data_IF_861006811243
#
_entry.id   IF_861006811243
#
_cell.length_a   1.000
_cell.length_b   1.000
_cell.length_c   1.000
_cell.angle_alpha   90.00
_cell.angle_beta   90.00
_cell.angle_gamma   90.00
#
_symmetry.space_group_name_H-M   'P 1'
#
loop_
_entity.id
_entity.type
_entity.pdbx_description
1 polymer ?
#
# COMPACT_ATOMS: atom_id res chain seq x y z
N UNK A 1 14.05 28.06 -58.97
CA UNK A 1 14.53 27.73 -57.60
C UNK A 1 13.87 26.29 -57.80
N UNK A 2 14.70 25.41 -57.83
CA UNK A 2 13.78 24.13 -57.88
C UNK A 2 14.12 23.40 -56.64
N UNK A 3 13.53 23.40 -55.02
CA UNK A 3 14.08 22.08 -54.33
C UNK A 3 13.75 20.92 -54.76
N UNK A 4 15.16 20.10 -54.43
CA UNK A 4 15.55 18.96 -54.57
C UNK A 4 14.68 17.99 -53.39
N UNK A 5 13.95 16.73 -54.35
CA UNK A 5 12.92 15.66 -53.47
C UNK A 5 14.24 14.94 -52.73
N UNK A 6 14.55 15.37 -51.59
CA UNK A 6 15.60 14.08 -50.99
C UNK A 6 14.69 13.18 -50.12
N UNK A 7 14.53 12.13 -50.98
CA UNK A 7 14.16 10.52 -50.44
C UNK A 7 14.96 10.71 -49.05
N UNK A 8 13.86 10.36 -48.23
CA UNK A 8 13.69 9.95 -46.38
C UNK A 8 13.24 8.56 -46.55
N UNK A 9 13.35 7.54 -47.51
CA UNK A 9 12.89 6.38 -47.11
C UNK A 9 13.16 5.57 -45.72
N UNK A 10 13.38 6.21 -44.45
CA UNK A 10 13.92 4.62 -43.82
C UNK A 10 12.54 4.24 -43.69
N UNK A 11 13.07 2.68 -43.95
CA UNK A 11 12.25 1.48 -43.40
C UNK A 11 11.90 1.49 -41.98
N UNK A 12 10.61 1.24 -42.03
CA UNK A 12 9.85 1.50 -40.66
C UNK A 12 10.10 0.20 -40.61
N UNK A 13 10.60 -0.44 -39.17
CA UNK A 13 11.50 -1.74 -38.83
C UNK A 13 9.77 -2.01 -37.90
N UNK A 14 10.02 -3.21 -37.68
CA UNK A 14 8.84 -4.05 -37.16
C UNK A 14 8.94 -3.11 -35.29
N UNK A 15 7.18 -2.61 -34.93
CA UNK A 15 7.59 -2.39 -33.44
C UNK A 15 7.65 -3.32 -32.75
N UNK A 16 8.97 -3.71 -31.52
CA UNK A 16 8.81 -4.53 -30.89
C UNK A 16 7.67 -4.63 -29.99
N UNK A 17 7.53 -5.71 -29.94
CA UNK A 17 6.42 -6.29 -29.29
C UNK A 17 6.69 -5.89 -27.47
N UNK A 18 6.39 -4.53 -26.95
CA UNK A 18 6.71 -4.25 -25.67
C UNK A 18 5.61 -5.33 -24.49
N UNK A 19 6.74 -5.56 -23.80
CA UNK A 19 6.31 -6.87 -22.81
C UNK A 19 5.26 -6.22 -21.89
N UNK A 20 3.59 -7.15 -21.81
CA UNK A 20 2.65 -6.36 -21.24
C UNK A 20 3.13 -6.31 -20.19
N UNK A 21 3.23 -5.17 -19.30
CA UNK A 21 3.66 -4.62 -17.99
C UNK A 21 2.09 -5.49 -17.07
N UNK A 22 2.65 -6.55 -16.04
CA UNK A 22 2.13 -6.63 -15.50
C UNK A 22 0.89 -5.36 -14.57
N UNK A 23 -0.15 -5.87 -14.52
CA UNK A 23 -0.67 -4.63 -14.00
C UNK A 23 -0.51 -5.22 -12.43
N UNK A 24 0.01 -4.54 -11.29
CA UNK A 24 0.22 -4.90 -10.13
C UNK A 24 -1.06 -4.60 -9.77
N UNK A 25 -1.94 -5.65 -9.60
CA UNK A 25 -3.31 -5.85 -8.23
C UNK A 25 -2.69 -5.14 -7.00
N UNK A 26 -3.43 -4.59 -6.51
CA UNK A 26 -3.93 -3.95 -4.99
C UNK A 26 -3.82 -4.65 -3.78
N UNK A 27 -2.96 -4.61 -3.30
CA UNK A 27 -2.53 -5.50 -2.05
C UNK A 27 -3.69 -5.64 -1.16
N UNK A 28 -4.35 -6.78 -0.58
CA UNK A 28 -4.81 -6.78 0.86
C UNK A 28 -3.93 -6.01 2.16
N UNK A 29 -4.49 -5.77 3.04
CA UNK A 29 -4.11 -4.70 4.30
C UNK A 29 -4.18 -5.83 4.88
N UNK A 30 -4.25 -5.63 6.43
CA UNK A 30 -4.53 -6.00 7.63
C UNK A 30 -3.14 -5.21 8.64
N UNK A 31 -4.15 -4.83 9.49
CA UNK A 31 -3.84 -3.43 10.43
C UNK A 31 -4.18 -4.44 11.60
N UNK A 32 -2.91 -4.87 12.37
CA UNK A 32 -2.81 -6.05 13.75
C UNK A 32 -2.82 -4.92 14.96
N UNK A 33 -3.41 -4.93 16.16
CA UNK A 33 -3.11 -4.25 17.38
C UNK A 33 -1.69 -4.94 17.55
N UNK A 34 -0.06 -4.19 17.55
CA UNK A 34 0.76 -4.80 18.22
C UNK A 34 0.86 -5.30 19.95
N UNK A 35 0.85 -3.29 20.28
CA UNK A 35 0.74 -3.33 21.84
C UNK A 35 -0.05 -2.22 21.91
N UNK A 36 -1.09 -2.02 23.36
CA UNK A 36 -1.34 -1.03 23.87
C UNK A 36 -0.78 -0.39 24.79
N UNK A 37 -0.42 1.09 24.59
CA UNK A 37 0.36 1.77 25.95
C UNK A 37 -0.52 2.48 26.89
N UNK A 38 -0.55 2.20 28.31
CA UNK A 38 -1.70 2.73 29.55
C UNK A 38 -2.88 2.33 28.94
N UNK A 39 -4.33 2.87 28.43
CA UNK A 39 -5.42 2.78 28.09
C UNK A 39 -6.01 3.06 27.15
N UNK A 40 -6.34 2.04 26.67
CA UNK A 40 -7.28 2.16 25.32
C UNK A 40 -8.57 2.45 25.77
N UNK A 41 -9.66 3.68 25.75
CA UNK A 41 -10.81 3.65 26.00
C UNK A 41 -12.13 2.64 25.26
N UNK A 42 -11.42 2.75 23.30
CA UNK A 42 -12.43 1.75 22.80
C UNK A 42 -12.03 0.27 23.24
N UNK A 43 -11.41 -0.24 23.82
CA UNK A 43 -10.86 -1.59 24.54
C UNK A 43 -10.09 -2.55 23.08
N UNK A 44 -9.14 -1.88 22.51
CA UNK A 44 -8.42 -2.74 21.52
C UNK A 44 -7.42 -3.31 22.37
N UNK A 45 -7.08 -5.01 21.89
CA UNK A 45 -5.99 -5.35 22.96
C UNK A 45 -5.38 -6.19 21.92
N UNK A 46 -3.22 -6.31 22.08
CA UNK A 46 -2.68 -7.07 21.26
C UNK A 46 -3.50 -8.39 20.52
N UNK A 47 -3.12 -8.07 19.62
CA UNK A 47 -3.84 -9.00 18.57
C UNK A 47 -5.30 -8.89 17.68
N UNK A 48 -6.19 -7.89 17.93
CA UNK A 48 -7.29 -7.31 17.37
C UNK A 48 -6.37 -6.75 16.19
N UNK A 49 -7.03 -7.08 14.71
CA UNK A 49 -7.05 -7.09 13.56
C UNK A 49 -8.46 -6.31 12.94
N UNK A 50 -7.91 -5.67 11.69
CA UNK A 50 -8.51 -4.66 10.76
C UNK A 50 -8.11 -5.34 9.34
N UNK A 51 -9.04 -5.79 8.46
CA UNK A 51 -8.56 -6.27 7.25
C UNK A 51 -9.37 -5.31 6.46
N UNK A 52 -8.16 -4.74 5.56
CA UNK A 52 -8.66 -4.12 4.40
C UNK A 52 -8.55 -4.83 3.16
N UNK A 53 -9.99 -4.94 2.31
CA UNK A 53 -9.63 -5.52 1.25
C UNK A 53 -9.83 -4.71 -0.14
N UNK A 54 -10.46 -4.10 -0.34
CA UNK A 54 -10.51 -2.66 -1.11
C UNK A 54 -12.04 -2.44 -1.13
N UNK A 55 -12.73 -3.03 -0.89
CA UNK A 55 -14.38 -2.89 -0.85
C UNK A 55 -14.72 -2.87 0.52
N UNK A 56 -14.50 -3.52 1.65
CA UNK A 56 -14.88 -3.96 2.71
C UNK A 56 -14.03 -2.96 3.43
N UNK A 57 -13.92 -2.97 4.89
CA UNK A 57 -12.94 -2.84 6.30
C UNK A 57 -13.99 -3.58 7.48
N UNK A 58 -13.04 -4.79 7.69
CA UNK A 58 -14.01 -6.20 8.45
C UNK A 58 -12.71 -6.04 10.06
N UNK A 59 -13.38 -5.83 10.91
CA UNK A 59 -12.55 -6.12 11.97
C UNK A 59 -13.30 -4.53 12.97
N UNK A 60 -13.02 -4.42 14.07
CA UNK A 60 -13.16 -3.50 15.27
C UNK A 60 -12.02 -2.63 15.38
N UNK A 61 -12.62 -0.92 14.63
CA UNK A 61 -11.50 -0.09 15.08
C UNK A 61 -12.28 1.37 15.62
N UNK A 62 -11.79 2.17 16.43
CA UNK A 62 -12.45 3.01 16.06
C UNK A 62 -11.63 4.36 15.30
N UNK A 63 -12.92 5.37 14.93
CA UNK A 63 -12.65 5.88 14.26
C UNK A 63 -11.30 7.01 13.73
N UNK A 64 -10.97 7.30 15.15
CA UNK A 64 -9.70 8.09 15.35
C UNK A 64 -8.28 7.48 14.74
N UNK A 65 -8.40 6.00 15.27
CA UNK A 65 -7.10 5.10 14.78
C UNK A 65 -7.62 4.92 13.34
N UNK A 66 -8.58 4.68 12.70
CA UNK A 66 -8.94 3.79 10.99
C UNK A 66 -8.68 5.56 10.40
N UNK A 67 -9.22 6.37 10.65
CA UNK A 67 -8.15 8.03 10.15
C UNK A 67 -6.66 8.34 9.47
N UNK A 68 -6.52 8.01 11.27
CA UNK A 68 -5.17 8.48 11.37
C UNK A 68 -4.31 7.49 10.77
N UNK A 69 -4.43 5.98 10.47
CA UNK A 69 -3.64 5.35 9.74
C UNK A 69 -4.07 5.06 8.49
N UNK A 70 -5.34 5.09 7.57
CA UNK A 70 -5.67 5.10 7.05
C UNK A 70 -5.16 5.51 5.62
N UNK A 71 -4.31 6.40 5.39
CA UNK A 71 -3.36 7.10 4.26
C UNK A 71 -2.20 5.94 3.99
N UNK A 72 -1.83 5.41 5.80
CA UNK A 72 -0.50 4.20 4.88
C UNK A 72 -1.08 2.88 4.52
N UNK A 73 -2.57 2.99 5.03
CA UNK A 73 -3.16 1.54 4.65
C UNK A 73 -3.43 2.10 2.99
N UNK A 74 -3.91 2.77 2.38
CA UNK A 74 -4.14 3.44 0.88
C UNK A 74 -2.81 2.84 0.38
N UNK A 75 -1.65 3.85 0.80
CA UNK A 75 -0.55 4.01 0.29
C UNK A 75 0.17 2.56 0.22
N UNK A 76 0.31 0.94 1.08
CA UNK A 76 0.68 0.31 1.25
C UNK A 76 0.21 -0.49 -0.03
N UNK A 77 -1.66 -0.45 0.23
CA UNK A 77 -2.35 -1.12 -0.83
C UNK A 77 -2.13 -1.13 -2.61
N UNK A 78 -1.86 0.39 -2.39
CA UNK A 78 -1.02 0.67 -3.98
C UNK A 78 0.08 0.48 -4.33
N UNK A 79 0.93 -0.60 -3.10
CA UNK A 79 2.63 -0.60 -3.45
C UNK A 79 3.42 0.34 -3.52
N UNK A 80 3.24 1.58 -2.56
CA UNK A 80 4.09 2.76 -1.90
C UNK A 80 5.15 1.67 -1.50
N UNK A 81 6.36 2.12 -1.30
CA UNK A 81 7.34 1.52 -0.35
C UNK A 81 8.06 3.40 0.53
N UNK A 82 8.05 2.49 1.47
CA UNK A 82 8.36 3.75 2.44
C UNK A 82 9.97 3.39 2.86
N UNK A 83 11.24 4.37 2.60
CA UNK A 83 12.40 4.41 2.61
C UNK A 83 12.73 3.75 4.15
N UNK A 84 12.16 4.38 4.90
CA UNK A 84 12.44 4.49 6.33
C UNK A 84 11.83 2.84 6.98
N UNK A 85 11.23 2.42 6.28
CA UNK A 85 11.14 0.85 6.76
C UNK A 85 11.88 -0.02 6.80
N UNK A 86 12.26 -1.04 7.43
CA UNK A 86 13.29 -2.32 7.50
C UNK A 86 12.33 -3.62 6.39
N UNK A 87 11.32 -3.37 6.67
CA UNK A 87 10.70 -4.35 5.99
C UNK A 87 9.34 -3.81 4.91
N UNK A 88 9.43 -3.38 3.59
CA UNK A 88 8.55 -2.17 3.33
C UNK A 88 6.80 -3.05 3.07
N UNK A 89 6.75 -4.13 3.62
CA UNK A 89 5.67 -4.70 3.80
C UNK A 89 4.91 -4.43 5.07
N UNK A 90 5.61 -3.92 5.99
CA UNK A 90 5.10 -3.97 7.53
C UNK A 90 5.55 -2.49 7.82
N UNK A 91 4.78 -1.39 8.12
CA UNK A 91 4.61 -0.26 8.65
C UNK A 91 3.78 -0.17 10.34
N UNK A 92 4.77 0.57 11.05
CA UNK A 92 3.89 0.75 12.06
C UNK A 92 3.34 2.43 12.30
N UNK A 93 2.46 2.31 12.71
CA UNK A 93 1.14 3.38 13.37
C UNK A 93 0.78 3.53 14.62
N UNK A 94 0.98 4.51 15.67
CA UNK A 94 0.38 4.58 16.78
C UNK A 94 -0.93 5.70 16.55
N UNK A 95 -1.91 4.93 17.30
CA UNK A 95 -3.39 6.03 17.15
C UNK A 95 -3.08 7.11 17.95
N UNK A 96 -3.40 8.47 17.53
CA UNK A 96 -3.50 9.81 17.34
C UNK A 96 -3.91 10.17 18.80
N UNK A 97 -4.28 8.79 19.67
CA UNK A 97 -3.47 9.35 21.44
C UNK A 97 -2.15 9.52 22.14
N UNK A 98 -1.71 10.61 22.41
CA UNK A 98 -0.20 10.60 22.82
C UNK A 98 -0.09 10.16 24.67
N UNK A 99 -1.23 9.98 25.05
CA UNK A 99 -1.33 9.57 26.37
C UNK A 99 -1.33 8.25 26.46
N UNK A 100 -1.99 7.32 25.45
CA UNK A 100 -2.39 6.02 25.62
C UNK A 100 -2.50 5.56 23.83
N UNK A 101 -1.25 5.40 23.42
CA UNK A 101 -0.67 4.94 22.12
C UNK A 101 -1.37 3.07 21.96
N UNK A 102 -1.77 3.22 21.19
CA UNK A 102 -2.30 1.82 20.48
C UNK A 102 -1.62 1.37 19.23
N UNK A 103 -0.29 0.52 19.53
CA UNK A 103 0.37 0.70 17.98
C UNK A 103 0.27 -0.58 17.21
N UNK A 104 -0.17 -0.09 15.87
CA UNK A 104 -0.86 -1.09 14.65
C UNK A 104 0.70 -1.40 13.72
N UNK A 105 0.71 -2.71 13.77
CA UNK A 105 1.62 -3.38 12.44
C UNK A 105 0.74 -3.46 11.74
N UNK A 106 0.92 -2.44 10.47
CA UNK A 106 0.12 -2.53 9.36
C UNK A 106 0.74 -3.19 8.01
N UNK A 107 -0.12 -4.30 7.77
CA UNK A 107 1.06 -5.48 7.20
C UNK A 107 0.20 -5.61 5.57
N UNK A 108 1.46 -5.95 4.39
CA UNK A 108 0.70 -6.33 3.04
C UNK A 108 0.55 -7.28 2.90
N UNK A 109 -0.33 -8.07 2.74
CA UNK A 109 -0.26 -9.46 2.41
C UNK A 109 -0.60 -9.54 1.20
N UNK A 110 0.76 -10.16 0.58
CA UNK A 110 1.33 -10.89 -0.83
C UNK A 110 0.89 -11.91 -1.02
N UNK A 111 0.11 -12.31 -2.07
CA UNK A 111 -0.28 -13.57 -2.85
C UNK A 111 1.17 -13.82 -3.77
N UNK A 112 1.29 -15.18 -3.85
CA UNK A 112 2.34 -15.79 -4.56
C UNK A 112 2.88 -15.25 -5.99
N UNK A 113 1.50 -15.00 -6.69
CA UNK A 113 1.90 -14.29 -7.64
C UNK A 113 2.04 -12.60 -8.34
N UNK A 114 2.08 -12.29 -7.51
CA UNK A 114 2.00 -10.65 -6.67
C UNK A 114 3.74 -9.89 -6.87
N UNK A 115 4.29 -9.49 -7.89
CA UNK A 115 5.21 -8.79 -7.86
C UNK A 115 6.24 -8.04 -6.62
N UNK A 116 7.59 -8.17 -6.16
CA UNK A 116 8.07 -7.59 -5.49
C UNK A 116 8.15 -6.40 -5.16
#
# INVERSE_FOLDING_TARGET
MSIPTFLWSRPIGPRGQGSKRRKAMPYRIVARVKEVRGHCAFGHQPGDEVTFDGETVAGRVCLSALYSFLPKVFALRYGAEFPWLSDPDVALHACPDPANPVVFEIVRLREPTQPR
#
